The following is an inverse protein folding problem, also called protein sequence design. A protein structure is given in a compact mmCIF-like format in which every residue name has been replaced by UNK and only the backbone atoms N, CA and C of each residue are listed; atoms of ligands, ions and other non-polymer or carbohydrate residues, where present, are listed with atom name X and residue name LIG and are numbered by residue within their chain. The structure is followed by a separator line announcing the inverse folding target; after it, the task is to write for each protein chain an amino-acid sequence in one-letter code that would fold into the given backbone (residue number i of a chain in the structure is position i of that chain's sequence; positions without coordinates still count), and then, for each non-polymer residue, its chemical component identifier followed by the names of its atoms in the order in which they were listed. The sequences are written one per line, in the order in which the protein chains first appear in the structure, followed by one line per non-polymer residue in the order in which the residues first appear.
data_IF_158616062726
#
_entry.id   IF_158616062726
#
_cell.length_a   1.000
_cell.length_b   1.000
_cell.length_c   1.000
_cell.angle_alpha   90.00
_cell.angle_beta   90.00
_cell.angle_gamma   90.00
#
_symmetry.space_group_name_H-M   'P 1'
#
loop_
_entity.id
_entity.type
_entity.pdbx_description
1 polymer ?
#
# COMPACT_ATOMS: atom_id res chain seq x y z
N UNK A 1 29.79 31.76 6.99
CA UNK A 1 28.93 31.05 5.65
C UNK A 1 30.35 31.94 4.12
N UNK A 2 30.99 30.65 3.86
CA UNK A 2 31.66 30.44 2.73
C UNK A 2 31.75 32.09 1.42
N UNK A 3 30.52 31.60 1.16
CA UNK A 3 29.70 33.23 0.13
C UNK A 3 30.04 31.93 -1.06
N UNK A 4 30.10 30.61 -1.02
CA UNK A 4 30.09 29.28 -2.24
C UNK A 4 28.94 29.23 -2.38
N UNK A 5 28.85 28.92 -3.86
CA UNK A 5 27.37 28.94 -4.06
C UNK A 5 27.40 27.29 -5.01
N UNK A 6 26.80 26.93 -4.50
CA UNK A 6 26.57 25.32 -5.35
C UNK A 6 24.88 24.98 -5.92
N UNK A 7 25.29 24.66 -7.17
CA UNK A 7 24.19 23.91 -7.98
C UNK A 7 23.47 22.60 -6.94
N UNK A 8 22.18 22.56 -7.25
CA UNK A 8 21.59 21.26 -6.31
C UNK A 8 20.35 21.19 -7.44
N UNK A 9 19.87 19.67 -7.77
CA UNK A 9 19.14 19.20 -8.16
C UNK A 9 17.77 19.17 -7.23
N UNK A 10 16.78 19.60 -7.49
CA UNK A 10 15.32 19.67 -6.72
C UNK A 10 15.09 18.62 -5.94
N UNK A 11 15.44 17.40 -6.99
CA UNK A 11 14.97 15.98 -6.48
C UNK A 11 16.16 15.61 -5.81
N UNK A 12 17.22 15.61 -5.80
CA UNK A 12 18.16 15.65 -4.51
C UNK A 12 17.58 16.30 -3.10
N UNK A 13 17.52 17.16 -3.39
CA UNK A 13 17.13 18.18 -1.81
C UNK A 13 15.93 17.90 -1.45
N UNK A 14 14.85 17.52 -2.10
CA UNK A 14 13.42 16.66 -2.11
C UNK A 14 13.75 15.68 -1.33
N UNK A 15 14.65 14.56 -2.08
CA UNK A 15 14.83 13.57 -1.28
C UNK A 15 15.56 13.33 0.52
N UNK A 16 16.63 14.44 0.29
CA UNK A 16 17.38 14.26 1.44
C UNK A 16 16.59 15.32 2.79
N UNK A 17 15.39 15.95 2.45
CA UNK A 17 14.61 16.81 3.37
C UNK A 17 13.68 16.10 3.57
N UNK A 18 13.12 14.90 2.90
CA UNK A 18 12.24 14.03 2.69
C UNK A 18 12.38 12.78 3.96
N UNK A 19 14.01 12.47 3.67
CA UNK A 19 14.38 11.40 4.72
C UNK A 19 14.30 11.97 5.77
N UNK A 20 15.32 13.03 6.16
CA UNK A 20 15.76 13.97 7.54
C UNK A 20 14.39 14.30 8.46
N UNK A 21 13.43 14.66 7.73
CA UNK A 21 12.13 14.83 8.39
C UNK A 21 11.25 13.38 8.47
N UNK A 22 11.83 12.23 8.00
CA UNK A 22 10.74 11.19 8.71
C UNK A 22 9.49 11.01 7.49
N UNK A 23 9.44 11.73 6.22
CA UNK A 23 7.97 12.18 5.98
C UNK A 23 7.39 10.93 5.17
N UNK A 24 6.25 10.91 5.93
CA UNK A 24 5.65 9.87 5.27
C UNK A 24 5.34 9.55 3.95
N UNK A 25 5.16 11.00 3.07
CA UNK A 25 5.15 10.84 2.00
C UNK A 25 6.01 12.08 1.02
N UNK A 26 6.22 11.14 -0.05
CA UNK A 26 7.27 12.05 -0.89
C UNK A 26 6.72 11.93 -2.11
N UNK A 27 6.51 13.33 -2.47
CA UNK A 27 5.78 13.22 -3.93
C UNK A 27 6.41 14.27 -5.62
N UNK A 28 6.57 13.73 -6.20
CA UNK A 28 7.23 13.83 -7.56
C UNK A 28 6.17 14.24 -8.79
N UNK A 29 6.38 15.30 -8.75
CA UNK A 29 4.99 16.26 -10.30
C UNK A 29 6.07 16.46 -11.03
N UNK A 30 5.68 15.37 -12.44
CA UNK A 30 6.29 15.67 -13.37
C UNK A 30 5.29 15.58 -14.70
N UNK A 31 6.00 15.79 -15.74
CA UNK A 31 5.06 15.38 -17.13
C UNK A 31 4.58 14.15 -17.23
N UNK A 32 5.49 13.03 -17.12
CA UNK A 32 5.16 11.35 -17.21
C UNK A 32 3.33 11.37 -15.94
N UNK A 33 2.54 10.68 -16.37
CA UNK A 33 1.49 10.59 -15.57
C UNK A 33 1.64 9.38 -14.52
N UNK A 34 2.84 8.55 -14.65
CA UNK A 34 3.73 7.58 -14.01
C UNK A 34 4.42 6.35 -14.59
N UNK A 35 5.01 5.28 -14.53
CA UNK A 35 5.76 4.24 -14.94
C UNK A 35 4.54 3.32 -15.82
N UNK A 36 4.99 3.36 -16.93
CA UNK A 36 4.44 2.76 -18.08
C UNK A 36 4.55 1.12 -18.02
N UNK A 37 4.23 -0.28 -18.42
CA UNK A 37 4.70 -1.14 -18.58
C UNK A 37 4.66 -1.44 -20.01
N UNK A 38 5.38 -3.09 -20.76
CA UNK A 38 5.55 -2.62 -21.95
C UNK A 38 4.21 -3.02 -22.92
N UNK A 39 2.90 -3.06 -22.23
CA UNK A 39 1.59 -3.18 -22.72
C UNK A 39 1.12 -1.09 -22.60
N UNK A 40 1.92 -0.53 -22.18
CA UNK A 40 1.18 0.78 -21.58
C UNK A 40 0.24 1.00 -20.96
N UNK A 41 0.25 -0.17 -20.18
CA UNK A 41 -0.51 0.29 -18.68
C UNK A 41 -0.03 0.88 -17.64
N UNK A 42 -0.63 1.72 -16.85
CA UNK A 42 0.28 1.91 -15.55
C UNK A 42 0.43 1.18 -14.72
N UNK A 43 1.43 1.17 -14.29
CA UNK A 43 2.08 0.18 -13.08
C UNK A 43 2.01 1.31 -11.56
N UNK A 44 0.93 1.03 -10.97
CA UNK A 44 0.65 1.61 -9.56
C UNK A 44 1.47 1.20 -8.68
N UNK A 45 1.69 0.70 -8.55
CA UNK A 45 2.47 0.13 -7.65
C UNK A 45 3.81 -0.88 -7.53
N UNK A 46 4.95 -0.04 -7.13
CA UNK A 46 6.38 -0.97 -7.40
C UNK A 46 6.85 -0.91 -6.38
N UNK A 47 8.14 -2.29 -5.90
CA UNK A 47 9.17 -1.90 -5.12
C UNK A 47 10.44 -1.29 -5.49
N UNK A 48 11.23 -0.54 -4.39
CA UNK A 48 11.98 0.66 -4.90
C UNK A 48 13.07 -0.69 -5.77
N UNK A 49 13.54 -1.87 -5.70
CA UNK A 49 14.22 -3.19 -6.17
C UNK A 49 13.79 -3.16 -7.54
N UNK A 50 12.05 -2.76 -8.08
CA UNK A 50 12.37 -2.83 -9.18
C UNK A 50 12.09 -2.08 -10.14
N UNK A 51 12.54 -1.29 -9.72
CA UNK A 51 13.01 0.52 -10.49
C UNK A 51 14.43 0.30 -11.56
N UNK A 52 15.23 -0.45 -11.22
CA UNK A 52 16.29 -0.66 -11.71
C UNK A 52 16.37 -0.87 -13.56
N UNK A 53 15.81 -1.88 -14.02
CA UNK A 53 15.15 -1.69 -15.37
C UNK A 53 14.53 -0.49 -15.98
N UNK A 54 14.20 -0.30 -15.21
CA UNK A 54 12.96 0.86 -15.67
C UNK A 54 13.76 2.18 -15.38
N UNK A 55 14.71 2.68 -15.05
CA UNK A 55 15.69 4.05 -14.32
C UNK A 55 16.71 3.88 -16.08
N UNK A 56 17.13 2.63 -16.21
CA UNK A 56 17.86 2.27 -17.53
C UNK A 56 17.28 2.29 -18.75
N UNK A 57 16.05 2.07 -18.74
CA UNK A 57 14.62 2.45 -20.15
C UNK A 57 14.54 4.06 -20.42
N UNK A 58 14.85 4.65 -19.21
CA UNK A 58 14.33 5.92 -19.45
C UNK A 58 15.40 6.81 -19.14
N UNK A 59 16.86 6.37 -18.91
CA UNK A 59 18.03 7.31 -18.87
C UNK A 59 18.31 7.65 -20.67
N UNK A 60 17.90 7.00 -21.47
CA UNK A 60 18.25 7.99 -22.87
C UNK A 60 16.73 8.49 -23.50
N UNK A 61 15.67 7.86 -22.83
CA UNK A 61 14.21 8.50 -23.45
C UNK A 61 13.36 9.74 -22.81
N UNK A 62 13.75 10.30 -21.55
CA UNK A 62 13.58 10.87 -20.33
C UNK A 62 14.35 10.86 -19.15
N UNK A 63 15.21 11.58 -19.31
CA UNK A 63 16.52 12.09 -18.43
C UNK A 63 16.11 12.19 -17.24
N UNK A 64 14.72 13.30 -16.83
CA UNK A 64 14.07 14.28 -15.68
C UNK A 64 13.30 13.08 -15.43
N UNK A 65 12.75 12.13 -15.77
CA UNK A 65 11.81 11.10 -15.47
C UNK A 65 12.86 9.94 -14.76
N UNK A 66 13.92 9.82 -15.20
CA UNK A 66 14.92 8.79 -14.69
C UNK A 66 15.26 8.99 -13.77
N UNK A 67 15.74 10.31 -13.43
CA UNK A 67 15.73 10.90 -12.43
C UNK A 67 14.87 11.10 -11.05
N UNK A 68 13.73 11.29 -11.21
CA UNK A 68 12.34 10.96 -10.47
C UNK A 68 12.55 9.60 -9.93
N UNK A 69 12.20 8.49 -10.76
CA UNK A 69 12.70 7.34 -10.96
C UNK A 69 13.96 7.28 -9.37
N UNK A 70 15.47 7.40 -9.80
CA UNK A 70 16.34 7.22 -9.38
C UNK A 70 16.25 7.69 -7.69
N UNK A 71 15.63 8.56 -7.79
CA UNK A 71 15.41 9.84 -6.17
C UNK A 71 14.37 9.38 -5.71
N UNK A 72 13.44 8.51 -6.07
CA UNK A 72 11.89 8.06 -5.62
C UNK A 72 12.53 6.58 -5.19
N UNK A 73 13.51 5.54 -5.85
CA UNK A 73 13.97 4.66 -5.42
C UNK A 73 14.73 5.12 -3.94
N UNK A 74 15.69 5.90 -4.26
CA UNK A 74 16.48 6.19 -3.24
C UNK A 74 15.75 7.14 -1.71
N UNK A 75 14.43 7.31 -1.38
CA UNK A 75 14.33 8.10 -0.73
C UNK A 75 13.14 6.94 -0.02
N UNK A 76 12.93 5.75 -1.11
CA UNK A 76 11.74 4.83 -0.48
C UNK A 76 12.71 3.83 0.29
N UNK A 77 14.49 3.41 0.14
CA UNK A 77 15.27 2.51 0.39
C UNK A 77 15.67 3.60 1.87
N UNK A 78 15.82 4.95 1.93
CA UNK A 78 16.15 5.77 3.14
C UNK A 78 14.77 5.66 4.25
N UNK A 79 13.87 5.26 3.84
CA UNK A 79 12.37 4.96 4.93
C UNK A 79 11.57 6.05 5.09
N UNK A 80 11.70 6.87 3.40
CA UNK A 80 10.10 7.37 3.06
C UNK A 80 9.45 6.00 2.72
N UNK A 81 8.00 6.05 3.38
CA UNK A 81 7.37 5.29 3.48
C UNK A 81 6.88 4.34 2.23
N UNK A 82 6.22 6.15 1.50
CA UNK A 82 5.72 6.17 -0.34
C UNK A 82 6.17 6.94 -1.12
N UNK A 83 6.53 6.47 -1.93
CA UNK A 83 6.88 8.00 -2.89
C UNK A 83 5.78 8.17 -4.12
N UNK A 84 5.31 8.90 -4.32
CA UNK A 84 4.35 9.39 -5.52
C UNK A 84 5.08 9.81 -6.72
N UNK A 85 4.77 9.30 -8.18
CA UNK A 85 4.93 9.61 -9.16
C UNK A 85 3.64 10.33 -9.99
N UNK A 86 3.54 11.14 -10.29
CA UNK A 86 2.12 11.94 -10.79
C UNK A 86 3.09 13.05 -11.52
N UNK A 87 1.34 13.44 -12.81
CA UNK A 87 1.82 14.63 -13.77
C UNK A 87 0.79 15.41 -12.83
N UNK A 88 1.66 16.44 -13.44
CA UNK A 88 1.29 17.65 -13.22
C UNK A 88 0.52 18.63 -14.79
N UNK A 89 0.22 17.74 -15.23
CA UNK A 89 -0.77 17.96 -16.66
C UNK A 89 -1.80 17.77 -16.39
N UNK A 90 -2.82 16.70 -15.58
CA UNK A 90 -3.69 16.34 -14.91
C UNK A 90 -4.36 17.36 -13.64
N UNK A 91 -5.32 17.96 -13.90
CA UNK A 91 -5.58 18.66 -13.15
C UNK A 91 -6.42 17.78 -12.23
N UNK A 92 -6.33 18.52 -11.12
CA UNK A 92 -6.57 17.54 -9.81
C UNK A 92 -5.71 16.29 -9.49
N UNK A 93 -4.86 16.17 -10.19
CA UNK A 93 -3.73 15.11 -9.61
C UNK A 93 -3.33 14.62 -8.53
N UNK A 94 -2.99 15.35 -7.71
CA UNK A 94 -2.90 15.82 -6.41
C UNK A 94 -3.86 15.07 -5.82
N UNK A 95 -5.15 15.59 -5.65
CA UNK A 95 -6.13 15.48 -4.62
C UNK A 95 -6.55 13.55 -5.33
N UNK A 96 -7.05 13.70 -6.10
CA UNK A 96 -7.43 11.70 -6.42
C UNK A 96 -5.81 10.86 -6.20
N UNK A 97 -4.66 11.36 -6.28
CA UNK A 97 -3.68 10.46 -5.82
C UNK A 97 -3.75 10.30 -3.77
N UNK A 98 -3.86 11.47 -3.66
CA UNK A 98 -3.87 11.20 -2.15
C UNK A 98 -5.38 11.10 -1.71
N UNK A 99 -6.67 11.08 -2.16
CA UNK A 99 -7.81 11.04 -1.74
C UNK A 99 -8.35 9.72 -2.09
N UNK A 100 -8.26 9.10 -2.93
CA UNK A 100 -8.66 8.25 -3.92
C UNK A 100 -7.64 6.84 -3.36
N UNK A 101 -8.56 5.66 -3.68
CA UNK A 101 -7.52 4.07 -2.98
C UNK A 101 -6.77 4.35 -4.07
N UNK A 102 -7.17 4.20 -5.53
CA UNK A 102 -6.22 3.49 -6.35
C UNK A 102 -5.34 4.61 -6.68
N UNK A 103 -5.12 5.99 -6.59
CA UNK A 103 -4.38 7.02 -6.93
C UNK A 103 -4.69 6.84 -8.93
N UNK A 104 -4.13 8.26 -9.14
CA UNK A 104 -3.48 8.02 -10.92
C UNK A 104 -2.54 8.06 -11.23
N UNK A 105 -1.24 7.71 -9.87
CA UNK A 105 0.15 7.88 -10.54
C UNK A 105 0.83 6.52 -10.21
N UNK A 106 2.23 6.98 -10.11
CA UNK A 106 2.90 5.52 -9.47
C UNK A 106 3.16 5.68 -7.98
N UNK A 107 3.06 4.80 -7.51
CA UNK A 107 3.59 4.70 -6.39
C UNK A 107 4.63 3.99 -6.13
N UNK A 108 5.70 4.17 -5.25
CA UNK A 108 7.06 3.31 -4.85
C UNK A 108 7.23 3.54 -3.88
N UNK A 109 7.02 1.79 -3.25
CA UNK A 109 7.19 1.35 -1.29
C UNK A 109 7.71 0.49 -1.30
N UNK A 110 8.99 0.13 0.22
CA UNK A 110 9.35 -0.73 0.44
C UNK A 110 8.15 -1.41 1.43
N UNK A 111 7.64 -1.00 1.70
CA UNK A 111 6.36 -1.67 2.76
C UNK A 111 6.04 -2.57 2.18
N UNK A 112 6.28 -4.00 2.38
CA UNK A 112 5.18 -5.22 1.90
C UNK A 112 3.75 -4.45 3.37
N UNK A 113 2.66 -3.67 2.47
CA UNK A 113 2.02 -2.87 3.29
C UNK A 113 1.11 -3.71 3.35
N UNK A 114 0.87 -5.13 3.31
CA UNK A 114 0.04 -6.07 3.74
C UNK A 114 0.25 -7.04 4.66
N UNK A 115 0.68 -6.60 5.72
CA UNK A 115 1.18 -7.34 7.09
C UNK A 115 0.03 -7.94 7.52
N UNK A 116 0.14 -9.32 7.67
CA UNK A 116 -0.76 -10.29 8.00
C UNK A 116 -0.32 -10.19 9.57
N UNK A 117 -1.55 -9.35 10.55
CA UNK A 117 -1.68 -9.18 12.05
C UNK A 117 -2.82 -9.80 12.53
N UNK A 118 -2.88 -9.91 14.25
CA UNK A 118 -3.93 -10.47 14.94
C UNK A 118 -4.52 -8.89 14.95
N UNK A 119 -6.18 -9.43 15.04
CA UNK A 119 -6.95 -8.08 15.45
C UNK A 119 -6.95 -7.51 16.51
N UNK A 120 -7.36 -6.58 17.11
CA UNK A 120 -7.33 -5.61 18.12
C UNK A 120 -8.41 -5.11 18.28
N UNK A 121 -8.87 -4.98 19.32
CA UNK A 121 -10.25 -4.07 19.60
C UNK A 121 -10.69 -2.91 18.88
N UNK A 122 -9.88 -2.10 18.93
CA UNK A 122 -9.66 -0.91 17.65
C UNK A 122 -9.94 -1.24 16.02
N UNK A 123 -9.73 -2.53 15.69
CA UNK A 123 -10.16 -3.00 14.54
C UNK A 123 -11.79 -3.53 13.96
N UNK A 124 -12.50 -3.50 15.52
CA UNK A 124 -13.68 -4.36 15.10
C UNK A 124 -15.00 -3.71 14.18
N UNK A 125 -14.57 -1.96 14.49
CA UNK A 125 -15.06 -1.40 13.27
C UNK A 125 -15.23 -1.67 12.00
N UNK A 126 -13.88 -1.70 11.82
CA UNK A 126 -13.43 -2.16 10.23
C UNK A 126 -13.42 -3.24 9.56
N UNK A 127 -13.73 -4.19 11.14
CA UNK A 127 -14.32 -5.50 10.81
C UNK A 127 -15.81 -5.70 10.47
N UNK A 128 -16.46 -5.05 10.99
CA UNK A 128 -18.20 -4.70 10.62
C UNK A 128 -18.43 -4.26 9.21
N UNK A 129 -17.34 -3.35 9.08
CA UNK A 129 -17.56 -2.50 7.44
C UNK A 129 -17.26 -3.96 6.31
N UNK A 130 -16.51 -4.47 6.87
CA UNK A 130 -15.89 -5.21 5.61
C UNK A 130 -16.62 -6.50 5.73
N UNK A 131 -17.07 -7.19 6.32
CA UNK A 131 -18.23 -8.63 6.86
C UNK A 131 -19.59 -7.80 6.09
N UNK A 132 -20.29 -6.88 6.89
CA UNK A 132 -21.50 -6.71 6.56
C UNK A 132 -22.05 -6.62 5.52
N UNK A 133 -21.50 -6.34 4.27
CA UNK A 133 -21.91 -6.82 2.72
C UNK A 133 -22.07 -7.89 2.61
N UNK A 134 -21.02 -8.58 2.85
CA UNK A 134 -21.22 -10.29 3.08
C UNK A 134 -22.07 -11.16 3.79
N UNK A 135 -22.77 -10.46 4.93
CA UNK A 135 -23.47 -10.94 5.97
C UNK A 135 -24.77 -10.64 5.24
N UNK A 136 -25.14 -9.61 4.68
CA UNK A 136 -26.14 -8.89 4.19
C UNK A 136 -26.60 -10.01 2.22
N UNK A 137 -25.78 -10.40 1.97
CA UNK A 137 -25.85 -11.30 0.39
C UNK A 137 -26.03 -12.31 1.50
N UNK A 138 -25.93 -13.01 2.47
CA UNK A 138 -26.24 -14.52 2.40
C UNK A 138 -24.73 -15.40 2.55
N UNK A 139 -23.34 -15.14 2.44
CA UNK A 139 -22.48 -15.38 2.03
C UNK A 139 -21.70 -16.13 3.47
N UNK A 140 -22.08 -15.17 4.39
CA UNK A 140 -20.56 -15.08 5.91
C UNK A 140 -22.74 -14.74 6.95
N UNK A 141 -22.17 -15.96 8.04
CA UNK A 141 -23.28 -15.72 8.84
C UNK A 141 -22.81 -14.74 9.59
N UNK A 142 -23.64 -13.78 10.06
CA UNK A 142 -23.91 -12.54 10.86
C UNK A 142 -23.25 -12.96 12.29
N UNK A 143 -22.42 -11.98 12.61
CA UNK A 143 -21.91 -12.09 13.93
C UNK A 143 -22.13 -10.22 14.99
N UNK A 144 -22.70 -10.50 15.66
CA UNK A 144 -23.18 -9.57 16.26
C UNK A 144 -21.71 -8.40 16.97
N UNK A 145 -21.82 -7.33 17.43
CA UNK A 145 -20.75 -6.57 17.09
C UNK A 145 -20.03 -6.80 18.70
N UNK A 146 -21.05 -8.11 19.98
CA UNK A 146 -20.14 -8.23 21.18
C UNK A 146 -19.49 -8.92 20.89
N UNK A 147 -19.91 -10.09 19.89
CA UNK A 147 -19.59 -11.15 19.49
C UNK A 147 -18.28 -11.24 18.64
N UNK A 148 -18.02 -10.03 18.13
CA UNK A 148 -16.74 -9.98 17.29
C UNK A 148 -15.71 -9.32 18.57
N UNK A 149 -15.80 -8.48 19.31
CA UNK A 149 -15.72 -8.02 20.33
C UNK A 149 -14.48 -8.89 21.27
N UNK A 150 -15.38 -10.13 21.35
CA UNK A 150 -15.25 -11.37 22.47
C UNK A 150 -13.81 -12.26 21.48
N UNK A 151 -14.47 -12.39 20.40
CA UNK A 151 -13.46 -13.49 19.43
C UNK A 151 -12.38 -12.60 18.94
N UNK A 152 -12.07 -11.45 18.93
CA UNK A 152 -11.08 -10.27 18.15
C UNK A 152 -10.34 -10.89 17.82
N UNK A 153 -9.76 -11.85 19.19
CA UNK A 153 -7.75 -12.54 18.99
C UNK A 153 -8.27 -13.87 18.15
N UNK A 154 -9.31 -13.98 17.74
CA UNK A 154 -9.30 -15.24 16.31
C UNK A 154 -8.86 -14.62 14.99
N UNK A 155 -9.19 -13.52 14.96
CA UNK A 155 -9.03 -12.58 13.36
C UNK A 155 -7.67 -12.51 13.42
N UNK A 156 -7.40 -12.37 12.05
CA UNK A 156 -5.97 -12.41 11.48
C UNK A 156 -6.54 -11.16 10.58
N UNK A 157 -5.91 -10.02 10.54
CA UNK A 157 -6.69 -8.67 9.47
C UNK A 157 -5.31 -8.47 8.33
N UNK A 158 -5.89 -8.07 7.11
CA UNK A 158 -4.73 -7.22 6.42
C UNK A 158 -5.19 -6.01 6.47
N UNK A 159 -4.07 -4.73 7.09
CA UNK A 159 -4.83 -3.52 7.31
C UNK A 159 -3.92 -2.88 5.91
N UNK A 160 -4.23 -1.30 5.59
CA UNK A 160 -3.58 -0.73 4.99
C UNK A 160 -4.29 1.10 5.32
N UNK A 161 -3.49 1.86 5.66
CA UNK A 161 -4.31 2.79 6.13
C UNK A 161 -5.31 3.23 6.73
N UNK A 162 -5.28 2.50 8.27
CA UNK A 162 -5.83 2.42 8.89
C UNK A 162 -7.55 1.61 8.59
N UNK A 163 -7.51 0.76 7.17
CA UNK A 163 -8.50 0.32 6.42
C UNK A 163 -8.42 -0.99 6.86
N UNK A 164 -9.58 -1.96 7.26
CA UNK A 164 -9.01 -3.77 6.37
C UNK A 164 -9.51 -3.71 5.27
N UNK A 165 -8.64 -4.69 4.33
CA UNK A 165 -9.07 -5.15 3.42
C UNK A 165 -9.04 -6.45 3.27
N UNK A 166 -8.50 -7.55 4.46
CA UNK A 166 -9.21 -8.43 4.47
C UNK A 166 -9.06 -9.06 5.95
N UNK A 167 -9.51 -10.28 5.86
CA UNK A 167 -9.85 -10.67 7.55
C UNK A 167 -10.09 -12.35 6.88
N UNK A 168 -9.21 -12.83 8.09
CA UNK A 168 -9.88 -14.58 7.82
C UNK A 168 -9.94 -15.28 9.73
N UNK A 169 -10.66 -15.86 9.90
CA UNK A 169 -10.76 -16.13 11.68
C UNK A 169 -10.49 -17.52 11.54
N UNK A 170 -9.93 -17.44 12.57
CA UNK A 170 -8.44 -18.81 12.92
C UNK A 170 -9.76 -19.46 14.08
N UNK A 171 -10.27 -20.61 14.43
CA UNK A 171 -10.94 -20.93 15.29
C UNK A 171 -9.66 -22.71 15.34
N UNK A 172 -9.30 -22.58 17.37
CA UNK A 172 -8.79 -24.39 17.58
C UNK A 172 -9.77 -25.08 17.72
N UNK A 173 -9.20 -26.21 16.84
CA UNK A 173 -10.38 -27.21 17.46
C UNK A 173 -9.66 -28.34 18.54
N UNK A 174 -10.47 -28.41 19.47
CA UNK A 174 -10.20 -29.20 20.59
C UNK A 174 -10.07 -30.95 20.17
N UNK A 175 -8.92 -31.14 20.33
CA UNK A 175 -9.05 -32.68 20.39
C UNK A 175 -9.20 -33.39 21.71
N UNK A 176 -9.65 -34.61 22.05
CA UNK A 176 -9.84 -35.29 23.82
C UNK A 176 -9.04 -35.13 24.02
N UNK A 177 -7.69 -34.95 23.59
CA UNK A 177 -6.59 -34.80 24.70
C UNK A 177 -6.20 -33.55 24.90
N UNK A 178 -7.25 -32.47 24.71
CA UNK A 178 -6.46 -31.38 25.94
C UNK A 178 -5.22 -30.52 24.57
N UNK A 179 -4.44 -30.83 23.66
CA UNK A 179 -3.85 -30.46 22.68
C UNK A 179 -4.62 -30.26 21.50
N UNK A 180 -3.84 -28.83 20.87
CA UNK A 180 -4.92 -28.21 19.48
C UNK A 180 -3.89 -28.59 18.71
N UNK A 181 -4.45 -30.31 18.04
CA UNK A 181 -3.67 -30.53 16.63
C UNK A 181 -4.32 -30.13 15.25
N UNK A 182 -5.20 -29.03 15.23
CA UNK A 182 -5.73 -28.56 13.89
C UNK A 182 -6.08 -27.09 14.13
N UNK A 183 -6.37 -26.31 13.17
CA UNK A 183 -7.10 -24.96 13.08
C UNK A 183 -8.17 -24.65 11.81
N UNK A 184 -9.26 -24.26 12.08
CA UNK A 184 -10.75 -23.85 11.48
C UNK A 184 -10.68 -22.88 10.65
N UNK A 185 -10.18 -22.46 9.56
CA UNK A 185 -10.62 -21.23 8.93
C UNK A 185 -12.40 -20.81 8.59
N UNK A 186 -12.45 -20.16 9.73
CA UNK A 186 -14.54 -19.81 9.59
C UNK A 186 -14.54 -18.85 8.38
N UNK A 187 -13.84 -18.40 8.09
CA UNK A 187 -14.31 -17.87 7.06
C UNK A 187 -12.82 -16.47 6.49
N UNK A 188 -12.82 -16.13 5.27
CA UNK A 188 -11.76 -14.97 4.51
C UNK A 188 -12.55 -14.46 3.88
N UNK A 189 -12.86 -13.10 4.26
CA UNK A 189 -13.49 -11.67 3.76
C UNK A 189 -12.20 -10.69 3.36
N UNK A 190 -12.48 -10.68 1.73
CA UNK A 190 -11.00 -9.92 1.24
C UNK A 190 -12.59 -8.57 0.50
N UNK A 191 -11.53 -7.38 0.18
CA UNK A 191 -12.31 -6.31 -0.40
C UNK A 191 -12.38 -7.02 -1.83
N UNK A 192 -13.21 -6.90 -2.33
CA UNK A 192 -13.41 -7.27 -4.23
C UNK A 192 -12.54 -6.66 -5.03
N UNK A 193 -11.96 -5.47 -4.96
CA UNK A 193 -11.01 -5.19 -5.99
C UNK A 193 -9.54 -5.61 -6.10
N UNK A 194 -9.33 -6.29 -4.43
CA UNK A 194 -8.28 -7.81 -4.49
C UNK A 194 -8.14 -8.00 -4.92
N UNK A 195 -9.23 -9.33 -5.18
CA UNK A 195 -9.55 -10.61 -5.67
C UNK A 195 -9.19 -10.46 -7.19
N UNK A 196 -9.12 -9.65 -7.99
CA UNK A 196 -8.54 -9.23 -9.36
C UNK A 196 -7.20 -8.92 -9.68
N UNK A 197 -6.51 -8.60 -8.74
CA UNK A 197 -5.22 -8.51 -9.28
C UNK A 197 -4.10 -9.58 -8.74
N UNK A 198 -4.82 -10.39 -8.06
CA UNK A 198 -4.54 -12.21 -8.37
C UNK A 198 -4.18 -13.04 -9.06
N UNK A 199 -5.11 -12.69 -9.98
CA UNK A 199 -4.92 -13.77 -11.15
C UNK A 199 -3.83 -13.40 -11.92
N UNK A 200 -2.50 -13.75 -11.59
CA UNK A 200 -1.65 -14.52 -12.79
C UNK A 200 -0.41 -15.26 -11.86
#
# INVERSE_FOLDING_TARGET
TTGEVFNLLAEEVATKTATMLKADKLIFLGEQQGLMDAKQQLLRELSPRQLDPYIQQYQNQSPEFALHLKQAQQASLSGVHRVHLISYAYDGALIEELFTRDGIGTMITDAHYEEVRIANIHDVGGLINLLRPLEQEGILVYRSRERLESEIEQFAVIERDGMILACAALYPIPHDSGEIKSVEIAGVAVVYRYRKSNRY
#
